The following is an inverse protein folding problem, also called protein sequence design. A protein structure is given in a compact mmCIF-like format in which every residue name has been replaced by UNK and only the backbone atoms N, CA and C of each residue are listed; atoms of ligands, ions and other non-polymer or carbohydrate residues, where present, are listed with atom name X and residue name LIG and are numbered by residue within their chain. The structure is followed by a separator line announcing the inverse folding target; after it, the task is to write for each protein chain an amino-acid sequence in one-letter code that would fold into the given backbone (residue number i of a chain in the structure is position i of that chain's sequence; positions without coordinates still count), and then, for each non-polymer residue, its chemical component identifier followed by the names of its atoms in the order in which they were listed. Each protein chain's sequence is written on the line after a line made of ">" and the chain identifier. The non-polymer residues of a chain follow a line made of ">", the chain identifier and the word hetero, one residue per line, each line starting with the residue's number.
data_IF_240918985255
#
_entry.id   IF_240918985255
#
_cell.length_a   1.000
_cell.length_b   1.000
_cell.length_c   1.000
_cell.angle_alpha   90.00
_cell.angle_beta   90.00
_cell.angle_gamma   90.00
#
_symmetry.space_group_name_H-M   'P 1'
#
loop_
_entity.id
_entity.type
_entity.pdbx_description
1 polymer ?
#
# COMPACT_ATOMS: atom_id res chain seq x y z
N UNK A 1 -37.02 -39.02 -27.04
CA UNK A 1 -36.58 -39.57 -25.37
C UNK A 1 -34.61 -39.21 -25.71
N UNK A 2 -34.10 -39.16 -26.91
CA UNK A 2 -32.81 -38.77 -26.92
C UNK A 2 -32.26 -37.58 -26.70
N UNK A 3 -33.10 -36.55 -26.97
CA UNK A 3 -32.81 -35.18 -26.97
C UNK A 3 -32.47 -34.45 -25.48
N UNK A 4 -33.44 -34.93 -24.61
CA UNK A 4 -33.89 -34.83 -23.20
C UNK A 4 -32.42 -35.12 -22.03
N UNK A 5 -31.82 -35.73 -22.16
CA UNK A 5 -30.55 -36.47 -21.48
C UNK A 5 -29.42 -35.49 -22.03
N UNK A 6 -29.23 -34.86 -22.90
CA UNK A 6 -28.36 -34.14 -23.23
C UNK A 6 -27.96 -32.77 -22.57
N UNK A 7 -29.79 -32.35 -22.10
CA UNK A 7 -29.73 -30.90 -21.73
C UNK A 7 -29.29 -30.75 -19.95
N UNK A 8 -29.57 -32.37 -19.35
CA UNK A 8 -29.56 -32.36 -17.80
C UNK A 8 -28.16 -32.42 -18.08
N UNK A 9 -27.19 -33.25 -18.44
CA UNK A 9 -25.58 -33.14 -18.46
C UNK A 9 -25.25 -31.32 -18.26
N UNK A 10 -25.48 -30.63 -18.99
CA UNK A 10 -24.91 -29.19 -18.96
C UNK A 10 -24.76 -28.57 -17.81
N UNK A 11 -26.35 -28.61 -17.00
CA UNK A 11 -26.67 -27.94 -15.45
C UNK A 11 -25.55 -28.36 -14.54
N UNK A 12 -25.19 -29.54 -14.44
CA UNK A 12 -24.39 -29.99 -13.60
C UNK A 12 -22.99 -29.62 -13.66
N UNK A 13 -22.58 -28.96 -14.48
CA UNK A 13 -20.82 -28.15 -14.79
C UNK A 13 -21.10 -27.13 -13.95
N UNK A 14 -22.41 -26.31 -13.55
CA UNK A 14 -21.93 -25.00 -13.10
C UNK A 14 -21.84 -25.40 -11.70
N UNK A 15 -22.03 -26.33 -10.97
CA UNK A 15 -21.07 -26.08 -9.70
C UNK A 15 -19.97 -25.81 -9.67
N UNK A 16 -19.04 -24.43 -9.98
CA UNK A 16 -17.64 -24.09 -9.46
C UNK A 16 -18.02 -24.24 -8.16
N UNK A 17 -17.07 -24.75 -7.28
CA UNK A 17 -16.98 -24.90 -5.70
C UNK A 17 -16.75 -23.32 -5.68
N UNK A 18 -17.30 -22.60 -4.95
CA UNK A 18 -16.34 -21.36 -4.32
C UNK A 18 -16.30 -21.99 -3.15
N UNK A 19 -14.87 -22.19 -2.99
CA UNK A 19 -14.18 -23.13 -1.89
C UNK A 19 -14.24 -21.14 -1.38
N UNK A 20 -15.37 -20.96 0.05
CA UNK A 20 -15.14 -20.62 1.03
C UNK A 20 -13.96 -20.39 1.58
N UNK A 21 -12.67 -19.56 1.06
CA UNK A 21 -11.51 -19.85 1.94
C UNK A 21 -11.93 -19.52 3.64
N UNK A 22 -12.08 -20.33 4.15
CA UNK A 22 -12.03 -20.22 5.95
C UNK A 22 -11.04 -19.34 6.68
N UNK A 23 -11.45 -18.04 6.56
CA UNK A 23 -10.75 -17.43 7.32
C UNK A 23 -10.57 -18.13 8.79
N UNK A 24 -9.40 -18.26 9.40
CA UNK A 24 -9.32 -18.32 10.88
C UNK A 24 -9.70 -17.14 11.38
N UNK A 25 -10.64 -16.96 12.19
CA UNK A 25 -11.36 -16.23 13.00
C UNK A 25 -10.93 -16.43 14.50
N UNK A 26 -10.01 -15.39 14.73
CA UNK A 26 -9.74 -14.11 14.36
C UNK A 26 -8.20 -14.68 13.39
N UNK A 27 -8.12 -13.38 12.05
CA UNK A 27 -6.93 -14.26 10.92
C UNK A 27 -6.24 -12.90 10.33
N UNK A 28 -5.08 -13.21 10.42
CA UNK A 28 -4.23 -12.40 8.86
C UNK A 28 -3.47 -12.84 8.20
N UNK A 29 -3.56 -12.96 7.05
CA UNK A 29 -3.10 -13.51 5.61
C UNK A 29 -2.95 -12.33 4.12
N UNK A 30 -2.32 -13.18 3.51
CA UNK A 30 -1.92 -11.86 2.52
C UNK A 30 -0.85 -13.48 1.14
N UNK A 31 -0.48 -12.60 0.30
CA UNK A 31 0.32 -12.94 -0.97
C UNK A 31 1.59 -12.27 -0.12
N UNK A 32 2.56 -13.64 0.01
CA UNK A 32 4.18 -12.50 0.06
C UNK A 32 4.94 -13.19 -0.86
N UNK A 33 5.17 -12.02 -1.85
CA UNK A 33 6.07 -12.26 -2.59
C UNK A 33 5.39 -13.61 -3.79
N UNK A 34 4.26 -13.23 -3.88
CA UNK A 34 3.22 -14.06 -4.61
C UNK A 34 2.78 -15.60 -4.21
N UNK A 35 3.46 -15.93 -2.90
CA UNK A 35 3.69 -17.41 -2.12
C UNK A 35 2.64 -16.89 -1.05
N UNK A 36 1.51 -17.86 -0.85
CA UNK A 36 0.23 -17.52 0.15
C UNK A 36 1.33 -17.56 1.70
N UNK A 37 0.87 -16.21 2.30
CA UNK A 37 1.32 -16.59 3.64
C UNK A 37 0.04 -16.18 4.64
N UNK A 38 0.44 -16.72 5.67
CA UNK A 38 -0.85 -16.51 6.55
C UNK A 38 -0.09 -16.39 8.42
N UNK A 39 -0.67 -15.65 9.19
CA UNK A 39 -0.45 -15.39 10.55
C UNK A 39 -0.45 -16.90 11.12
N UNK A 40 0.43 -17.25 12.50
CA UNK A 40 -0.45 -18.41 13.22
C UNK A 40 -0.88 -17.62 14.55
N UNK A 41 -0.61 -16.78 15.12
CA UNK A 41 -1.21 -15.73 15.94
C UNK A 41 -1.12 -14.42 15.30
N UNK A 42 -2.02 -13.66 15.75
CA UNK A 42 -2.43 -11.97 15.28
C UNK A 42 -3.01 -11.21 16.66
N UNK A 43 -2.32 -10.30 16.79
CA UNK A 43 -2.81 -9.32 17.84
C UNK A 43 -2.94 -7.94 17.52
N UNK A 44 -3.68 -6.80 17.74
CA UNK A 44 -3.90 -5.55 17.84
C UNK A 44 -3.69 -4.95 19.27
N UNK A 45 -3.03 -3.51 19.19
CA UNK A 45 -2.72 -2.65 20.14
C UNK A 45 -3.22 -1.49 19.85
N UNK A 46 -3.76 -0.15 20.77
CA UNK A 46 -4.64 1.05 20.48
C UNK A 46 -3.41 1.99 21.62
N UNK A 47 -2.73 2.74 21.12
CA UNK A 47 -1.76 3.54 22.20
C UNK A 47 -2.05 4.88 21.39
N UNK A 48 -2.16 5.90 22.10
CA UNK A 48 -2.60 7.08 21.70
C UNK A 48 -3.43 7.33 20.23
N UNK A 49 -4.35 6.48 20.17
CA UNK A 49 -5.33 7.10 19.52
C UNK A 49 -4.53 5.94 17.99
N UNK A 50 -3.25 5.59 17.69
CA UNK A 50 -3.14 4.74 16.77
C UNK A 50 -2.93 3.40 16.93
N UNK A 51 -3.08 2.55 15.58
CA UNK A 51 -3.61 1.04 15.77
C UNK A 51 -1.94 0.76 15.27
N UNK A 52 -1.77 -0.62 16.14
CA UNK A 52 -1.02 -1.70 15.74
C UNK A 52 -0.92 -2.82 15.79
N UNK A 53 -0.79 -3.68 14.36
CA UNK A 53 -1.64 -5.55 14.57
C UNK A 53 0.13 -6.13 14.53
N UNK A 54 0.08 -6.53 15.03
CA UNK A 54 0.98 -7.63 15.26
C UNK A 54 0.56 -8.85 14.88
N UNK A 55 1.23 -9.92 13.65
CA UNK A 55 1.33 -10.83 12.98
C UNK A 55 2.06 -11.65 13.12
N UNK A 56 2.28 -12.79 13.54
CA UNK A 56 3.38 -13.92 14.28
C UNK A 56 3.17 -15.18 13.02
N UNK A 57 3.76 -15.43 12.52
CA UNK A 57 4.59 -16.99 11.88
C UNK A 57 5.92 -17.89 12.25
N UNK A 58 6.10 -18.55 11.97
CA UNK A 58 7.39 -19.27 12.05
C UNK A 58 8.54 -18.49 11.74
N UNK A 59 9.34 -18.11 12.92
CA UNK A 59 10.44 -17.01 12.55
C UNK A 59 9.96 -15.80 11.81
N UNK A 60 8.80 -15.51 11.45
CA UNK A 60 8.39 -14.19 10.77
C UNK A 60 7.41 -13.15 12.01
N UNK A 61 7.39 -12.03 11.56
CA UNK A 61 6.19 -11.13 12.61
C UNK A 61 6.10 -10.11 11.21
N UNK A 62 5.08 -10.22 10.81
CA UNK A 62 4.28 -9.17 10.28
C UNK A 62 3.52 -7.92 10.90
N UNK A 63 3.98 -6.55 11.12
CA UNK A 63 3.54 -5.39 11.91
C UNK A 63 3.16 -4.16 10.90
N UNK A 64 1.86 -4.11 11.12
CA UNK A 64 0.61 -2.44 10.45
C UNK A 64 0.48 -2.08 11.21
N UNK A 65 0.92 -0.37 11.10
CA UNK A 65 0.80 0.38 12.34
C UNK A 65 0.09 1.70 11.39
N UNK A 66 -1.21 2.32 11.94
CA UNK A 66 -1.96 3.03 11.39
C UNK A 66 -1.80 4.25 12.65
N UNK A 67 -2.36 5.66 11.96
CA UNK A 67 -2.19 7.03 12.36
C UNK A 67 -3.84 6.74 13.15
N UNK A 68 -4.79 6.04 12.73
CA UNK A 68 -6.29 5.97 13.43
C UNK A 68 -6.60 4.81 13.65
N UNK A 69 -7.73 4.41 14.93
CA UNK A 69 -8.69 3.18 14.63
C UNK A 69 -9.51 3.25 13.33
N UNK A 70 -9.96 4.47 12.75
CA UNK A 70 -10.82 5.03 11.94
C UNK A 70 -11.08 4.56 10.63
N UNK A 71 -12.48 4.00 9.69
CA UNK A 71 -12.68 3.30 8.82
C UNK A 71 -11.81 4.70 7.66
N UNK A 72 -11.05 3.43 7.09
CA UNK A 72 -10.45 4.54 5.48
C UNK A 72 -8.90 3.74 5.39
N UNK A 73 -8.31 4.92 4.41
CA UNK A 73 -7.49 4.45 3.61
C UNK A 73 -6.03 4.93 4.20
N UNK A 74 -5.03 4.21 5.27
CA UNK A 74 -3.41 4.77 5.61
C UNK A 74 -2.12 4.66 4.11
N UNK A 75 -2.29 5.53 3.96
CA UNK A 75 -0.84 4.97 2.99
C UNK A 75 0.38 5.36 3.71
N UNK A 76 1.11 4.43 2.93
CA UNK A 76 2.33 3.68 3.81
C UNK A 76 3.62 4.65 2.78
N UNK A 77 5.04 4.43 3.40
CA UNK A 77 6.34 4.87 2.81
C UNK A 77 6.13 6.63 2.43
N UNK A 78 5.35 7.11 3.17
CA UNK A 78 4.62 8.29 3.47
C UNK A 78 5.68 9.42 4.41
N UNK A 79 5.41 11.17 4.29
CA UNK A 79 5.95 11.38 5.40
C UNK A 79 5.49 11.00 7.02
N UNK A 80 4.40 10.70 6.67
CA UNK A 80 3.64 10.27 8.06
C UNK A 80 4.01 8.65 8.51
N UNK A 81 4.87 8.81 9.83
CA UNK A 81 5.45 7.73 10.10
C UNK A 81 4.48 7.09 11.35
N UNK A 82 3.74 7.23 11.14
CA UNK A 82 2.62 6.50 12.21
C UNK A 82 1.84 5.37 11.46
N UNK A 83 2.00 5.76 9.77
CA UNK A 83 1.54 4.85 8.92
C UNK A 83 2.36 3.95 8.49
N UNK A 84 2.30 2.78 8.92
CA UNK A 84 4.08 1.64 8.64
C UNK A 84 3.40 0.81 8.48
N UNK A 85 4.36 -0.05 7.69
CA UNK A 85 4.43 -2.05 7.94
C UNK A 85 6.16 -2.24 7.98
N UNK A 86 5.92 -3.06 8.75
CA UNK A 86 7.60 -3.54 9.04
C UNK A 86 7.02 -5.20 8.71
N UNK A 87 8.42 -6.23 7.99
CA UNK A 87 8.13 -7.24 8.10
C UNK A 87 9.49 -8.16 8.34
N UNK A 88 9.48 -8.70 9.58
CA UNK A 88 11.00 -9.56 9.73
C UNK A 88 11.12 -10.92 10.10
N UNK A 89 12.42 -11.61 9.46
CA UNK A 89 12.30 -12.84 9.74
C UNK A 89 13.77 -13.27 10.38
N UNK A 90 14.53 -14.37 11.21
CA UNK A 90 15.18 -14.84 11.62
C UNK A 90 15.41 -16.61 10.59
N UNK A 91 16.55 -16.21 10.07
CA UNK A 91 17.02 -17.36 9.41
C UNK A 91 18.66 -17.36 9.43
N UNK A 92 19.00 -19.01 10.46
CA UNK A 92 20.42 -18.93 10.53
C UNK A 92 21.13 -18.03 11.84
N UNK A 93 19.81 -17.43 12.75
CA UNK A 93 20.46 -16.13 13.41
C UNK A 93 20.76 -15.13 13.21
N UNK A 94 20.60 -15.12 11.65
CA UNK A 94 20.74 -13.62 10.78
C UNK A 94 19.26 -13.13 10.76
N UNK A 95 18.67 -11.62 11.37
CA UNK A 95 17.92 -11.02 11.31
C UNK A 95 17.81 -10.19 10.14
N UNK A 96 16.54 -10.45 9.24
CA UNK A 96 16.29 -9.75 7.64
C UNK A 96 14.87 -8.72 7.88
N UNK A 97 15.63 -7.41 7.97
CA UNK A 97 14.58 -6.72 8.15
C UNK A 97 13.80 -5.86 7.20
N UNK A 98 12.42 -5.65 6.58
CA UNK A 98 12.16 -4.76 5.80
C UNK A 98 11.14 -3.99 6.46
N UNK A 99 10.91 -2.71 5.72
CA UNK A 99 10.20 -1.42 6.43
C UNK A 99 9.55 -0.90 5.26
N UNK A 100 7.96 -0.11 5.03
CA UNK A 100 7.83 1.45 4.42
C UNK A 100 8.23 2.23 4.94
N UNK A 101 9.82 2.45 4.66
CA UNK A 101 10.21 4.14 5.25
C UNK A 101 10.55 4.95 3.86
N UNK A 102 10.88 6.14 4.26
CA UNK A 102 10.90 7.15 3.04
C UNK A 102 12.63 6.75 2.83
N UNK A 103 12.52 6.57 1.26
CA UNK A 103 13.99 5.78 0.85
C UNK A 103 13.90 6.64 -0.81
N UNK A 104 15.10 7.38 -1.14
CA UNK A 104 15.18 7.42 -2.47
C UNK A 104 14.42 6.10 -3.74
N UNK A 105 13.52 6.89 -4.79
CA UNK A 105 13.56 6.12 -5.70
C UNK A 105 12.59 6.19 -6.82
N UNK A 106 11.86 5.53 -7.56
CA UNK A 106 11.12 6.20 -8.51
C UNK A 106 9.70 6.28 -7.83
N UNK A 107 9.40 7.49 -8.88
CA UNK A 107 7.92 7.79 -7.84
C UNK A 107 6.85 6.96 -8.03
N UNK A 108 6.01 6.48 -7.30
CA UNK A 108 4.77 5.74 -7.00
C UNK A 108 3.57 6.61 -7.33
N UNK A 109 3.18 7.67 -6.13
CA UNK A 109 2.19 8.35 -5.97
C UNK A 109 2.16 9.80 -5.87
N UNK A 110 1.30 10.42 -6.48
CA UNK A 110 1.68 12.06 -6.09
C UNK A 110 0.64 12.71 -5.53
N UNK A 111 0.27 14.26 -5.62
CA UNK A 111 -0.60 14.87 -4.89
C UNK A 111 -0.87 16.13 -5.84
N UNK A 112 -1.63 16.55 -6.23
CA UNK A 112 -1.86 18.14 -6.42
C UNK A 112 -1.95 18.98 -5.24
N UNK A 113 -0.67 19.96 -4.68
CA UNK A 113 -0.24 20.66 -4.14
C UNK A 113 -0.71 22.50 -4.56
N UNK A 114 -0.72 22.68 -5.76
CA UNK A 114 -0.52 24.21 -6.13
C UNK A 114 -1.49 23.81 -7.92
N UNK A 115 -2.71 24.01 -8.08
CA UNK A 115 -3.20 24.30 -9.22
C UNK A 115 -2.34 24.52 -10.35
N UNK A 116 -1.55 26.23 -10.11
CA UNK A 116 -0.99 27.41 -11.16
C UNK A 116 -1.69 27.51 -12.03
N UNK A 117 -1.65 28.59 -13.00
CA UNK A 117 -2.23 28.72 -14.06
C UNK A 117 -1.65 29.03 -15.55
N UNK A 118 -2.57 29.35 -16.84
CA UNK A 118 -1.54 29.01 -17.86
C UNK A 118 -1.49 27.61 -18.30
N UNK A 119 -1.61 26.92 -18.02
CA UNK A 119 -1.12 25.58 -18.11
C UNK A 119 -2.80 24.81 -19.56
N UNK A 120 -2.31 24.09 -20.05
CA UNK A 120 -3.44 23.75 -20.79
C UNK A 120 -3.43 21.80 -21.12
N UNK A 121 -4.44 21.19 -21.35
CA UNK A 121 -3.81 20.00 -21.66
C UNK A 121 -2.56 19.15 -22.06
N UNK A 122 -1.58 18.99 -21.59
CA UNK A 122 -0.85 17.96 -22.50
C UNK A 122 0.15 16.45 -21.36
N UNK A 123 0.67 16.06 -22.94
CA UNK A 123 1.69 14.99 -22.64
C UNK A 123 3.21 14.99 -22.43
N UNK A 124 3.49 14.51 -21.61
CA UNK A 124 5.13 14.15 -21.83
C UNK A 124 5.90 15.61 -21.08
N UNK A 125 5.05 16.13 -19.91
CA UNK A 125 5.66 17.54 -19.62
C UNK A 125 6.65 17.29 -18.67
N UNK A 126 7.44 17.90 -18.74
CA UNK A 126 8.76 17.95 -17.89
C UNK A 126 8.32 17.68 -16.32
N UNK A 127 9.27 18.18 -15.64
CA UNK A 127 9.19 18.46 -14.05
C UNK A 127 10.73 19.09 -13.39
N UNK A 128 10.75 19.79 -13.11
CA UNK A 128 12.01 20.25 -12.29
C UNK A 128 11.38 20.74 -10.96
N UNK A 129 12.63 20.30 -9.84
CA UNK A 129 12.48 20.43 -8.12
C UNK A 129 12.70 18.52 -7.54
N UNK A 130 12.29 18.80 -6.66
CA UNK A 130 13.16 17.59 -5.90
C UNK A 130 13.92 17.32 -5.69
N UNK A 131 14.40 16.02 -5.43
CA UNK A 131 16.07 15.08 -5.03
C UNK A 131 16.09 14.13 -6.20
N UNK A 132 15.30 14.37 -7.04
CA UNK A 132 15.46 13.21 -8.00
C UNK A 132 15.78 14.10 -9.45
N UNK A 133 15.49 13.16 -10.50
CA UNK A 133 15.37 13.42 -11.75
C UNK A 133 14.54 12.34 -12.66
N UNK A 134 14.43 12.94 -13.79
CA UNK A 134 13.72 12.19 -15.27
C UNK A 134 12.19 11.93 -14.85
N UNK A 135 11.66 12.33 -13.80
CA UNK A 135 10.18 12.34 -13.71
C UNK A 135 9.75 13.39 -15.13
N UNK A 136 8.10 12.51 -15.52
CA UNK A 136 7.32 13.26 -16.60
C UNK A 136 6.01 12.94 -16.03
N UNK A 137 5.11 13.74 -16.51
CA UNK A 137 4.16 13.97 -16.61
C UNK A 137 3.05 14.35 -17.46
N UNK A 138 1.58 13.50 -17.49
CA UNK A 138 0.63 14.02 -18.27
C UNK A 138 -0.08 15.03 -17.44
N UNK A 139 -0.92 16.07 -17.63
CA UNK A 139 -1.79 16.91 -16.82
C UNK A 139 -2.97 17.08 -18.04
N UNK A 140 -4.21 17.49 -17.25
CA UNK A 140 -5.59 17.99 -17.58
C UNK A 140 -5.51 19.35 -16.39
N UNK A 141 -5.46 20.37 -17.49
CA UNK A 141 -6.36 21.80 -17.09
C UNK A 141 -7.65 21.87 -17.62
N UNK A 142 -8.02 23.06 -16.39
CA UNK A 142 -9.43 23.47 -16.89
C UNK A 142 -9.57 25.09 -17.60
N UNK A 143 -10.78 25.23 -18.28
CA UNK A 143 -10.68 26.53 -18.65
C UNK A 143 -10.29 28.12 -17.79
N UNK A 144 -9.47 27.98 -17.06
CA UNK A 144 -8.80 29.19 -16.14
C UNK A 144 -6.97 28.60 -16.70
N UNK A 145 -7.00 27.59 -16.90
CA UNK A 145 -5.46 27.45 -16.92
C UNK A 145 -5.01 26.85 -15.73
N UNK A 146 -5.61 26.34 -15.10
CA UNK A 146 -5.05 25.47 -13.28
C UNK A 146 -5.04 24.39 -13.81
N UNK A 147 -4.30 23.30 -13.70
CA UNK A 147 -3.91 21.88 -13.97
C UNK A 147 -5.23 20.92 -12.25
N UNK A 148 -5.78 20.56 -12.91
CA UNK A 148 -6.79 19.61 -12.64
C UNK A 148 -6.02 18.19 -11.74
N UNK A 149 -5.68 17.44 -12.81
CA UNK A 149 -5.05 16.54 -12.65
C UNK A 149 -3.51 15.93 -13.19
N UNK A 150 -2.53 15.08 -12.37
CA UNK A 150 -1.16 14.90 -13.00
C UNK A 150 -1.38 13.16 -12.69
N UNK A 151 -0.92 13.00 -14.03
CA UNK A 151 -0.82 11.56 -14.13
C UNK A 151 0.73 11.12 -14.56
N UNK A 152 1.50 9.92 -13.94
CA UNK A 152 3.01 10.06 -13.94
C UNK A 152 3.16 8.89 -15.55
N UNK A 153 3.67 9.70 -16.29
CA UNK A 153 4.58 9.13 -17.62
C UNK A 153 5.57 8.43 -17.22
N UNK A 154 6.88 9.08 -16.83
CA UNK A 154 8.20 8.80 -16.15
C UNK A 154 8.15 9.12 -15.39
N UNK A 155 8.49 7.93 -14.09
CA UNK A 155 8.88 7.95 -12.54
C UNK A 155 10.41 8.50 -12.33
N UNK A 156 10.55 8.60 -12.76
CA UNK A 156 12.09 8.74 -12.55
C UNK A 156 12.87 8.27 -11.66
N UNK A 157 13.87 9.07 -10.84
CA UNK A 157 14.74 8.01 -10.16
C UNK A 157 15.00 9.54 -8.75
N UNK A 158 15.65 8.92 -7.90
CA UNK A 158 15.97 9.27 -6.82
C UNK A 158 14.94 10.32 -6.21
N UNK A 159 13.64 10.54 -6.06
CA UNK A 159 12.54 11.06 -5.63
C UNK A 159 12.68 10.62 -4.10
N UNK A 160 12.27 11.40 -3.47
CA UNK A 160 11.83 11.25 -1.94
C UNK A 160 10.06 11.07 -2.06
N UNK A 161 9.82 10.55 -0.78
CA UNK A 161 8.53 11.12 0.05
C UNK A 161 8.41 12.32 0.66
N UNK A 162 7.37 13.52 0.29
CA UNK A 162 7.60 14.92 0.43
C UNK A 162 8.37 16.07 -0.29
N UNK A 163 8.97 15.31 -1.37
CA UNK A 163 9.52 16.74 -2.63
C UNK A 163 8.58 17.53 -2.86
N UNK A 164 8.73 18.37 -3.25
CA UNK A 164 7.72 19.60 -3.87
C UNK A 164 8.61 19.39 -5.38
N UNK A 165 7.77 19.03 -6.22
CA UNK A 165 7.89 19.31 -7.73
C UNK A 165 7.17 20.58 -8.71
N UNK A 166 7.46 21.11 -9.49
CA UNK A 166 6.92 21.82 -10.30
C UNK A 166 6.68 21.23 -12.06
N UNK A 167 5.47 21.54 -12.26
CA UNK A 167 5.11 21.39 -13.74
C UNK A 167 5.78 22.33 -14.35
N UNK A 168 6.51 21.85 -15.65
CA UNK A 168 6.80 22.69 -16.45
C UNK A 168 5.63 23.43 -17.24
N UNK A 169 6.22 24.45 -18.10
CA UNK A 169 4.64 25.55 -18.94
C UNK A 169 4.16 25.95 -18.19
N UNK A 170 3.04 26.74 -18.57
CA UNK A 170 1.82 27.54 -17.87
C UNK A 170 3.00 29.09 -17.70
N UNK A 171 2.65 29.33 -16.35
CA UNK A 171 3.59 30.51 -15.89
C UNK A 171 4.42 29.72 -14.38
N UNK A 172 5.16 28.35 -14.45
CA UNK A 172 5.50 27.61 -14.07
C UNK A 172 5.15 27.45 -12.17
N UNK A 173 3.84 27.48 -12.20
CA UNK A 173 3.25 27.53 -10.72
C UNK A 173 2.77 26.63 -10.22
N UNK A 174 2.09 25.46 -11.18
CA UNK A 174 2.14 24.38 -10.86
C UNK A 174 2.61 23.18 -10.03
N UNK A 175 2.28 22.81 -8.92
CA UNK A 175 3.09 22.57 -8.00
C UNK A 175 2.06 21.00 -7.36
N UNK A 176 3.38 19.77 -7.59
CA UNK A 176 2.68 18.62 -6.70
C UNK A 176 3.45 17.74 -5.44
N UNK A 177 2.97 17.17 -4.58
CA UNK A 177 4.05 16.55 -3.78
C UNK A 177 4.16 15.30 -4.09
N UNK A 178 5.15 14.24 -3.63
CA UNK A 178 5.46 13.42 -4.50
C UNK A 178 4.85 12.56 -2.57
N UNK A 179 4.49 11.52 -2.94
CA UNK A 179 3.39 10.85 -1.56
C UNK A 179 4.26 9.55 -1.49
N UNK A 180 4.78 8.89 -2.22
CA UNK A 180 5.76 7.80 -1.92
C UNK A 180 6.65 7.46 -3.02
N UNK A 181 7.07 6.28 -3.11
CA UNK A 181 8.27 6.06 -4.05
C UNK A 181 8.01 4.16 -4.36
N UNK A 182 8.45 3.70 -5.61
CA UNK A 182 7.87 1.99 -5.86
C UNK A 182 8.67 1.60 -4.64
N UNK A 183 9.87 1.36 -4.30
CA UNK A 183 10.27 0.84 -3.37
C UNK A 183 9.72 0.58 -2.05
N UNK A 184 9.25 1.91 -1.25
CA UNK A 184 8.51 1.95 -0.37
C UNK A 184 7.33 2.82 -0.42
N UNK A 185 6.23 1.86 -0.37
CA UNK A 185 4.65 2.38 -0.87
C UNK A 185 3.69 1.21 -0.11
N UNK A 186 2.50 1.39 0.16
CA UNK A 186 1.01 0.67 0.18
C UNK A 186 0.41 1.68 0.86
N UNK A 187 -0.41 0.49 1.32
CA UNK A 187 -1.44 1.26 1.96
C UNK A 187 -2.64 -0.29 2.90
N UNK A 188 -2.78 0.25 4.22
CA UNK A 188 -3.69 -0.37 5.02
C UNK A 188 -5.23 0.43 4.93
N UNK A 189 -6.15 -0.17 4.77
CA UNK A 189 -7.39 0.33 4.69
C UNK A 189 -8.62 -0.81 5.65
N UNK A 190 -8.46 0.37 7.03
CA UNK A 190 -10.04 -0.35 8.02
C UNK A 190 -10.74 -0.46 7.58
N UNK A 191 -11.71 -1.30 7.12
CA UNK A 191 -12.97 -2.02 6.74
C UNK A 191 -14.31 -1.87 7.76
N UNK A 192 -13.31 -2.20 8.88
CA UNK A 192 -14.43 -2.40 10.21
C UNK A 192 -13.70 -2.18 11.63
N UNK A 193 -14.65 -1.62 12.41
CA UNK A 193 -13.77 -1.75 13.92
C UNK A 193 -15.27 -1.39 14.57
N UNK A 194 -15.70 -2.72 15.48
CA UNK A 194 -16.10 -3.12 16.65
C UNK A 194 -16.04 -2.51 17.91
N UNK A 195 -16.46 -1.31 18.29
CA UNK A 195 -16.04 -1.27 19.75
C UNK A 195 -16.59 -1.35 20.91
N UNK A 196 -17.96 -2.17 20.59
CA UNK A 196 -18.09 -2.81 21.52
C UNK A 196 -17.97 -4.53 21.36
N UNK A 197 -17.09 -5.41 20.94
CA UNK A 197 -16.14 -6.69 20.70
C UNK A 197 -14.36 -6.37 20.67
N UNK A 198 -14.26 -4.47 20.25
CA UNK A 198 -12.83 -4.43 20.31
C UNK A 198 -11.93 -5.45 19.41
N UNK A 199 -12.80 -5.45 18.39
CA UNK A 199 -12.27 -5.82 16.82
C UNK A 199 -11.94 -5.28 15.97
N UNK A 200 -10.94 -5.53 14.78
CA UNK A 200 -10.76 -4.89 13.77
C UNK A 200 -10.87 -5.45 12.65
N UNK A 201 -11.28 -5.19 11.54
CA UNK A 201 -11.02 -5.73 10.07
C UNK A 201 -10.37 -4.74 9.01
N UNK A 202 -9.89 -5.03 8.29
CA UNK A 202 -9.19 -4.67 6.67
C UNK A 202 -8.52 -5.32 5.92
N UNK A 203 -7.90 -4.44 5.07
CA UNK A 203 -7.03 -4.93 4.22
C UNK A 203 -5.70 -3.90 4.10
N UNK A 204 -4.59 -4.67 3.30
CA UNK A 204 -3.09 -4.04 3.67
C UNK A 204 -2.59 -4.81 2.18
N UNK A 205 -1.92 -3.85 1.44
CA UNK A 205 -0.66 -4.57 -0.02
C UNK A 205 0.76 -3.27 0.28
N UNK A 206 1.62 -3.67 0.53
CA UNK A 206 2.86 -2.85 0.62
C UNK A 206 4.02 -3.29 -0.03
N UNK A 207 4.89 -2.32 -0.32
CA UNK A 207 6.22 -2.84 -0.78
C UNK A 207 7.17 -2.16 0.22
N UNK A 208 8.39 -3.01 1.05
CA UNK A 208 8.64 -2.44 1.90
C UNK A 208 10.27 -3.05 1.53
N UNK A 209 11.34 -1.52 2.02
CA UNK A 209 13.00 -2.15 1.70
C UNK A 209 13.59 -2.31 2.60
N UNK A 210 14.36 -3.42 2.61
CA UNK A 210 15.70 -4.29 3.81
C UNK A 210 15.74 -2.94 4.16
N UNK A 211 15.86 -3.07 5.03
CA UNK A 211 16.17 -1.58 6.23
C UNK A 211 17.07 -2.05 7.21
N UNK A 212 17.34 -2.84 7.29
CA UNK A 212 18.70 -3.32 7.82
C UNK A 212 19.93 -3.53 7.00
N UNK A 213 19.66 -3.53 5.53
CA UNK A 213 20.84 -3.33 4.42
C UNK A 213 21.87 -4.92 4.63
N UNK A 214 20.21 -6.07 4.98
CA UNK A 214 21.21 -7.52 4.99
C UNK A 214 21.29 -7.56 3.39
N UNK A 215 22.91 -7.99 3.31
CA UNK A 215 23.12 -8.41 1.46
C UNK A 215 22.30 -9.78 1.22
N UNK A 216 22.21 -10.76 2.03
CA UNK A 216 21.95 -12.12 2.07
C UNK A 216 20.22 -11.54 1.26
N UNK A 217 19.58 -10.87 1.47
CA UNK A 217 18.19 -10.56 1.55
C UNK A 217 17.86 -9.99 0.31
N UNK A 218 16.70 -10.28 -0.31
CA UNK A 218 16.35 -9.18 -1.65
C UNK A 218 16.00 -7.59 -1.11
N UNK A 219 16.21 -6.49 -1.99
CA UNK A 219 16.00 -5.19 -1.73
C UNK A 219 14.86 -4.70 -1.52
N UNK A 220 13.67 -5.62 -1.66
CA UNK A 220 12.06 -5.53 -1.43
C UNK A 220 11.59 -6.27 -1.11
N UNK A 221 10.90 -6.96 -0.12
CA UNK A 221 9.28 -7.44 0.00
C UNK A 221 8.39 -6.77 -0.34
N UNK A 222 7.94 -7.82 -0.93
CA UNK A 222 6.05 -7.39 -1.73
C UNK A 222 5.11 -8.28 -1.14
N UNK A 223 4.00 -7.53 -0.18
CA UNK A 223 2.45 -8.19 0.21
C UNK A 223 1.31 -7.21 -0.94
N UNK A 224 0.88 -8.71 -1.42
CA UNK A 224 -0.44 -8.43 -1.68
C UNK A 224 -2.00 -9.08 -1.69
N UNK A 225 -2.68 -8.32 -1.84
CA UNK A 225 -4.09 -9.61 -1.29
C UNK A 225 -3.81 -9.53 0.32
N UNK A 226 -3.00 -8.84 1.28
CA UNK A 226 -3.59 -8.70 2.74
C UNK A 226 -4.90 -8.20 3.01
N UNK A 227 -5.51 -9.43 4.21
CA UNK A 227 -6.61 -9.08 4.84
C UNK A 227 -6.38 -9.20 6.30
N UNK A 228 -6.81 -8.53 6.92
CA UNK A 228 -7.36 -9.04 8.58
C UNK A 228 -8.19 -8.72 8.59
N UNK A 229 -8.89 -9.72 9.83
CA UNK A 229 -10.43 -9.98 9.90
C UNK A 229 -10.88 -10.55 11.55
N UNK A 230 -11.58 -9.76 12.20
CA UNK A 230 -11.77 -9.93 13.41
C UNK A 230 -11.05 -9.95 14.56
N UNK A 231 -9.61 -8.98 14.25
CA UNK A 231 -8.36 -9.05 15.31
C UNK A 231 -8.97 -8.60 16.64
N UNK A 232 -8.15 -9.09 17.42
CA UNK A 232 -8.95 -8.44 18.97
C UNK A 232 -7.94 -7.53 18.98
N UNK A 233 -8.06 -6.55 19.69
CA UNK A 233 -7.44 -5.01 20.16
C UNK A 233 -7.34 -5.68 21.65
N UNK A 234 -6.07 -5.94 21.85
CA UNK A 234 -5.69 -5.73 23.81
C UNK A 234 -6.00 -4.30 24.04
N UNK A 235 -5.50 -4.03 25.43
CA UNK A 235 -5.14 -3.02 26.18
C UNK A 235 -4.25 -2.79 26.04
N UNK A 236 -3.44 -1.37 25.71
CA UNK A 236 -1.77 -1.03 25.94
C UNK A 236 -1.31 -1.33 27.26
N UNK A 237 -0.50 -2.01 27.70
CA UNK A 237 0.21 -2.66 28.90
C UNK A 237 1.29 -1.40 29.19
#
# INVERSE_FOLDING_TARGET
>A
MRKFLSLIAITFLMMSCSEDVKFNDPGLQGLKNDSFWRAADVRAYVTDGKLTIEAYAQYEVLTLGTSSTNLGKYKLGSTNSSNFASYATTFDDVAIEYATIPTPGPVSTVSLTNVGTGYTDATSVATTGGSGSGLSVNIKANANGGVTEVTLLSRGNGYMAGDIVTITGGNLNSKFRVVNVQNSNGEIEITQFDNVKMTISGKFKFNAVNSNNNPLSADVVNFQSGEFYNVQIYPSI
#
